data_IF_031446074629
#
_entry.id   IF_031446074629
#
_cell.length_a   1.000
_cell.length_b   1.000
_cell.length_c   1.000
_cell.angle_alpha   90.00
_cell.angle_beta   90.00
_cell.angle_gamma   90.00
#
_symmetry.space_group_name_H-M   'P 1'
#
loop_
_entity.id
_entity.type
_entity.pdbx_description
1 polymer ?
#
# COMPACT_ATOMS: atom_id res chain seq x y z
N UNK A 1 18.13 -44.58 39.24
CA UNK A 1 16.36 -44.18 39.05
C UNK A 1 16.25 -44.33 37.62
N UNK A 2 14.79 -45.17 36.77
CA UNK A 2 14.94 -45.35 35.42
C UNK A 2 14.12 -43.63 35.06
N UNK A 3 14.21 -43.01 34.26
CA UNK A 3 14.29 -41.72 33.86
C UNK A 3 12.62 -41.66 33.94
N UNK A 4 11.65 -40.61 34.11
CA UNK A 4 10.75 -40.29 33.88
C UNK A 4 10.07 -40.07 32.57
N UNK A 5 9.39 -40.68 32.84
CA UNK A 5 8.86 -41.32 30.91
C UNK A 5 7.83 -40.21 30.22
N UNK A 6 7.17 -39.30 31.64
CA UNK A 6 6.38 -38.51 30.85
C UNK A 6 5.57 -37.58 32.05
N UNK A 7 5.73 -36.43 31.77
CA UNK A 7 4.72 -35.38 32.95
C UNK A 7 3.58 -34.50 32.66
N UNK A 8 2.75 -34.85 33.13
CA UNK A 8 0.94 -34.00 32.61
C UNK A 8 1.08 -34.46 30.85
N UNK A 9 0.93 -35.17 30.88
CA UNK A 9 0.78 -35.91 29.12
C UNK A 9 1.72 -35.07 27.81
N UNK A 10 2.87 -34.69 28.27
CA UNK A 10 4.22 -34.58 27.99
C UNK A 10 5.37 -35.61 28.03
N UNK A 11 5.01 -36.35 26.65
CA UNK A 11 7.20 -37.11 26.56
C UNK A 11 8.21 -36.32 27.12
N UNK A 12 8.91 -36.91 27.26
CA UNK A 12 10.26 -36.65 27.90
C UNK A 12 10.97 -36.59 26.63
N UNK A 13 11.64 -35.99 25.61
CA UNK A 13 12.47 -36.41 25.01
C UNK A 13 14.23 -35.82 25.69
N UNK A 14 14.93 -37.13 25.29
CA UNK A 14 16.30 -36.22 26.05
C UNK A 14 16.96 -36.22 24.90
N UNK A 15 18.12 -35.09 24.75
CA UNK A 15 18.84 -34.43 23.61
C UNK A 15 20.07 -34.03 24.04
N UNK A 16 21.26 -34.43 23.68
CA UNK A 16 22.43 -34.38 24.04
C UNK A 16 22.82 -32.81 22.97
N UNK A 17 22.57 -31.93 23.63
CA UNK A 17 22.72 -30.24 22.96
C UNK A 17 24.44 -29.92 23.16
N UNK A 18 25.35 -30.43 24.46
CA UNK A 18 26.73 -30.45 24.02
C UNK A 18 27.27 -32.09 24.59
N UNK A 19 28.62 -32.42 24.28
CA UNK A 19 29.02 -33.91 25.10
C UNK A 19 28.96 -33.27 26.33
N UNK A 20 28.52 -32.53 27.39
CA UNK A 20 28.57 -32.38 28.70
C UNK A 20 26.78 -32.55 29.04
N UNK A 21 26.07 -31.57 28.44
CA UNK A 21 24.35 -31.13 28.87
C UNK A 21 23.34 -31.85 27.72
N UNK A 22 22.81 -32.71 28.63
CA UNK A 22 21.38 -33.00 28.23
C UNK A 22 20.48 -32.05 28.31
N UNK A 23 19.75 -31.63 26.85
CA UNK A 23 18.58 -30.93 26.96
C UNK A 23 17.08 -31.34 26.59
N UNK A 24 16.65 -31.59 27.42
CA UNK A 24 14.81 -31.77 27.57
C UNK A 24 13.90 -31.47 26.64
N UNK A 25 13.13 -32.08 25.60
CA UNK A 25 12.51 -31.11 24.87
C UNK A 25 11.41 -32.07 25.17
N UNK A 26 9.78 -31.49 25.51
CA UNK A 26 8.75 -31.90 25.88
C UNK A 26 7.94 -31.76 24.77
N UNK A 27 7.15 -33.37 24.74
CA UNK A 27 6.42 -33.20 23.39
C UNK A 27 4.62 -34.17 23.84
N UNK A 28 4.28 -33.93 23.11
CA UNK A 28 2.75 -34.21 23.17
C UNK A 28 2.22 -34.06 21.47
N UNK A 29 0.77 -34.85 21.07
CA UNK A 29 0.28 -35.01 20.04
C UNK A 29 -0.86 -33.75 19.92
N UNK A 30 -0.53 -33.14 18.78
CA UNK A 30 -1.42 -31.13 18.80
C UNK A 30 -2.56 -32.23 19.06
N UNK A 31 -3.77 -31.42 19.89
CA UNK A 31 -4.71 -31.16 19.22
C UNK A 31 -5.42 -29.64 19.24
N UNK A 32 -6.67 -29.68 17.90
CA UNK A 32 -6.85 -29.20 17.51
C UNK A 32 -7.74 -28.30 18.13
N UNK A 33 -8.45 -27.44 19.03
CA UNK A 33 -9.65 -27.27 19.03
C UNK A 33 -10.39 -26.82 17.97
N UNK A 34 -11.86 -26.75 18.03
CA UNK A 34 -12.78 -26.93 16.99
C UNK A 34 -12.40 -25.11 16.64
N UNK A 35 -12.13 -24.03 16.96
CA UNK A 35 -12.44 -22.78 16.52
C UNK A 35 -11.82 -22.73 14.98
N UNK A 36 -12.51 -22.58 14.12
CA UNK A 36 -11.53 -22.30 12.81
C UNK A 36 -10.76 -21.56 12.78
N UNK A 37 -9.34 -21.31 11.95
CA UNK A 37 -8.70 -20.30 11.65
C UNK A 37 -8.06 -21.04 10.22
N UNK A 38 -7.46 -20.05 8.86
CA UNK A 38 -7.08 -20.40 7.84
C UNK A 38 -6.01 -20.89 7.68
N UNK A 39 -5.14 -20.97 9.24
CA UNK A 39 -3.98 -21.48 9.41
C UNK A 39 -4.11 -22.96 10.38
N UNK A 40 -5.34 -23.76 10.34
CA UNK A 40 -5.53 -24.77 10.75
C UNK A 40 -4.20 -25.81 10.98
N UNK A 41 -3.38 -26.46 11.74
CA UNK A 41 -2.35 -27.59 11.89
C UNK A 41 -3.14 -28.77 12.14
N UNK A 42 -2.75 -29.87 10.79
CA UNK A 42 -3.45 -30.78 10.70
C UNK A 42 -3.49 -31.57 12.42
N UNK A 43 -4.99 -32.31 12.67
CA UNK A 43 -4.84 -33.18 14.19
C UNK A 43 -4.21 -34.48 13.48
N UNK A 44 -3.78 -35.17 14.26
CA UNK A 44 -3.54 -36.77 14.39
C UNK A 44 -1.76 -36.56 13.53
N UNK A 45 -1.31 -35.70 12.59
CA UNK A 45 0.11 -35.89 12.33
C UNK A 45 0.93 -34.81 12.90
N UNK A 46 0.42 -33.97 13.59
CA UNK A 46 1.27 -32.85 13.75
C UNK A 46 1.34 -33.55 15.69
N UNK A 47 2.96 -32.73 15.44
CA UNK A 47 3.58 -33.00 17.35
C UNK A 47 3.86 -31.50 17.56
N UNK A 48 3.09 -31.47 18.79
CA UNK A 48 3.72 -30.09 19.80
C UNK A 48 4.60 -30.36 20.86
N UNK A 49 6.21 -29.36 20.39
CA UNK A 49 7.00 -29.17 21.40
C UNK A 49 6.85 -28.23 21.90
N UNK A 50 7.55 -28.27 23.45
CA UNK A 50 7.31 -27.37 23.85
C UNK A 50 9.17 -26.89 24.73
N UNK A 51 9.98 -26.48 25.09
CA UNK A 51 11.30 -26.23 25.46
C UNK A 51 11.92 -26.21 24.61
N UNK A 52 11.91 -26.18 23.01
CA UNK A 52 12.88 -25.88 21.97
C UNK A 52 13.90 -24.81 22.40
N UNK A 53 15.45 -25.92 21.79
CA UNK A 53 16.37 -24.75 22.13
C UNK A 53 16.32 -23.66 21.43
N UNK A 54 17.26 -22.25 21.67
CA UNK A 54 16.93 -21.52 21.63
C UNK A 54 17.95 -21.07 19.69
N UNK A 55 18.57 -22.19 19.36
CA UNK A 55 19.22 -21.89 18.16
C UNK A 55 18.22 -23.22 16.88
N UNK A 56 17.61 -23.65 17.71
CA UNK A 56 17.03 -24.60 16.54
C UNK A 56 15.80 -23.75 15.32
N UNK A 57 16.26 -24.63 14.46
CA UNK A 57 15.65 -24.14 13.22
C UNK A 57 15.06 -24.99 12.73
N UNK A 58 14.04 -24.65 11.43
CA UNK A 58 12.94 -26.27 10.50
C UNK A 58 14.12 -27.07 10.07
N UNK A 59 15.56 -27.07 9.97
CA UNK A 59 16.52 -27.69 9.79
C UNK A 59 16.64 -29.02 10.72
N UNK A 60 16.95 -28.28 11.81
CA UNK A 60 17.72 -29.17 13.22
C UNK A 60 16.27 -29.59 13.54
N UNK A 61 15.62 -29.69 13.69
CA UNK A 61 13.90 -30.18 14.01
C UNK A 61 13.57 -31.09 12.92
N UNK A 62 13.79 -31.13 11.46
CA UNK A 62 13.85 -31.64 10.41
C UNK A 62 14.90 -33.11 10.65
N UNK A 63 15.76 -32.70 11.26
CA UNK A 63 17.10 -33.28 11.19
C UNK A 63 16.83 -34.27 12.25
N UNK A 64 16.52 -33.97 13.75
CA UNK A 64 16.20 -34.63 14.51
C UNK A 64 15.03 -35.71 14.64
N UNK A 65 13.67 -35.26 14.11
CA UNK A 65 12.81 -35.94 13.92
C UNK A 65 12.83 -36.57 12.30
N UNK A 66 13.81 -36.77 12.04
CA UNK A 66 13.90 -37.74 10.85
C UNK A 66 13.73 -38.95 10.62
N UNK A 67 14.40 -39.85 11.69
CA UNK A 67 14.19 -41.32 12.16
C UNK A 67 12.42 -41.36 12.63
N UNK A 68 12.00 -40.38 12.60
CA UNK A 68 10.23 -40.71 12.82
C UNK A 68 9.64 -40.83 12.06
N UNK A 69 10.06 -39.84 10.66
CA UNK A 69 9.65 -40.05 9.42
C UNK A 69 10.01 -38.79 8.56
N UNK A 70 9.02 -38.84 7.32
CA UNK A 70 9.19 -37.28 6.74
C UNK A 70 8.45 -35.97 7.39
N UNK A 71 9.46 -35.13 7.68
CA UNK A 71 8.15 -33.67 8.48
C UNK A 71 7.87 -32.85 6.63
N UNK A 72 6.97 -32.44 6.90
CA UNK A 72 6.15 -31.70 5.80
C UNK A 72 6.83 -30.01 6.12
N UNK A 73 6.32 -29.66 7.40
CA UNK A 73 6.74 -28.13 7.27
C UNK A 73 7.49 -28.04 9.32
N UNK A 74 7.71 -27.34 9.37
CA UNK A 74 7.85 -26.84 10.83
C UNK A 74 7.46 -25.26 11.62
N UNK A 75 6.36 -25.14 12.07
CA UNK A 75 5.64 -23.92 12.31
C UNK A 75 5.95 -23.16 13.74
N UNK A 76 6.43 -22.60 14.24
CA UNK A 76 6.77 -21.67 15.37
C UNK A 76 6.31 -20.86 16.51
N UNK A 77 5.48 -21.25 17.46
CA UNK A 77 4.28 -20.70 17.98
C UNK A 77 4.21 -19.01 17.92
N UNK A 78 5.50 -18.31 17.81
CA UNK A 78 5.88 -17.05 17.32
C UNK A 78 5.15 -16.28 15.76
N UNK A 79 5.83 -17.20 14.81
CA UNK A 79 5.82 -16.76 13.53
C UNK A 79 4.49 -16.42 13.45
N UNK A 80 3.43 -17.39 14.33
CA UNK A 80 1.54 -17.77 13.94
C UNK A 80 1.56 -16.24 14.81
N UNK A 81 2.06 -15.72 15.38
CA UNK A 81 1.90 -14.46 15.99
C UNK A 81 2.18 -13.06 15.38
N UNK A 82 3.07 -13.07 15.23
CA UNK A 82 4.07 -11.75 14.27
C UNK A 82 3.13 -11.76 13.03
N UNK A 83 2.55 -12.70 12.11
CA UNK A 83 1.86 -12.76 11.12
C UNK A 83 0.83 -11.87 11.46
N UNK A 84 0.23 -12.37 12.66
CA UNK A 84 -1.38 -12.21 12.90
C UNK A 84 -1.15 -10.10 13.62
N UNK A 85 -0.38 -9.86 13.44
CA UNK A 85 -0.45 -8.47 14.03
C UNK A 85 0.51 -7.49 12.75
N UNK A 86 0.90 -8.14 12.08
CA UNK A 86 1.84 -7.54 10.64
C UNK A 86 -0.03 -7.07 10.13
N UNK A 87 -0.63 -8.21 9.52
CA UNK A 87 -1.64 -8.58 8.61
C UNK A 87 -2.96 -7.38 9.46
N UNK A 88 -2.94 -7.20 10.72
CA UNK A 88 -3.70 -5.95 11.70
C UNK A 88 -3.39 -4.66 11.03
N UNK A 89 -1.86 -4.72 10.52
CA UNK A 89 -1.43 -3.44 10.44
C UNK A 89 -1.44 -2.69 8.79
N UNK A 90 -1.28 -3.64 7.79
CA UNK A 90 -1.45 -3.91 6.40
C UNK A 90 -2.70 -2.71 6.02
N UNK A 91 -3.63 -2.39 6.62
CA UNK A 91 -4.72 -1.60 6.17
C UNK A 91 -4.87 -0.48 5.24
N UNK A 92 -2.92 -0.53 5.06
CA UNK A 92 -3.32 1.29 4.40
C UNK A 92 -3.01 0.90 2.71
N UNK A 93 -4.06 1.31 2.02
CA UNK A 93 -5.11 0.90 0.60
C UNK A 93 -3.61 1.32 -0.24
N UNK A 94 -2.82 0.98 -0.45
CA UNK A 94 -1.65 0.26 -2.39
C UNK A 94 -2.51 0.57 -3.24
N UNK A 95 -3.70 0.82 -3.25
CA UNK A 95 -4.45 1.34 -4.42
C UNK A 95 -3.26 0.91 -6.05
N UNK A 96 -2.74 0.02 -6.21
CA UNK A 96 -1.77 -0.67 -7.21
C UNK A 96 -2.93 -1.06 -8.43
N UNK A 97 -3.42 0.61 -9.39
CA UNK A 97 -4.65 0.63 -10.50
C UNK A 97 -3.46 -0.10 -11.31
N UNK A 98 -3.29 -1.74 -11.57
CA UNK A 98 -3.38 -2.34 -12.83
C UNK A 98 -4.25 -2.38 -13.64
N UNK A 99 -4.40 -0.84 -14.74
CA UNK A 99 -5.44 -1.10 -15.70
C UNK A 99 -4.68 -2.36 -17.10
N UNK A 100 -5.58 -2.71 -17.47
CA UNK A 100 -5.28 -4.12 -18.11
C UNK A 100 -4.81 -3.13 -19.69
N UNK A 101 -2.88 -3.36 -19.76
CA UNK A 101 -2.87 -2.94 -21.35
C UNK A 101 -3.30 -3.92 -22.32
N UNK A 102 -4.22 -3.77 -23.06
CA UNK A 102 -4.24 -4.48 -24.13
C UNK A 102 -3.17 -4.43 -25.12
N UNK A 103 -2.63 -5.14 -25.72
CA UNK A 103 -1.19 -4.81 -26.80
C UNK A 103 -1.87 -5.59 -28.05
N UNK A 104 -2.19 -4.45 -28.73
CA UNK A 104 -2.21 -5.31 -30.18
C UNK A 104 -1.39 -4.97 -31.11
N UNK A 105 -0.22 -6.22 -31.15
CA UNK A 105 0.65 -6.41 -31.85
C UNK A 105 0.82 -6.15 -34.09
N UNK A 106 0.66 -4.83 -33.90
CA UNK A 106 1.19 -5.12 -35.06
C UNK A 106 2.44 -4.89 -35.22
N UNK A 107 3.14 -5.45 -36.47
CA UNK A 107 4.74 -5.69 -36.47
C UNK A 107 5.32 -4.72 -37.56
N UNK A 108 6.01 -3.66 -36.63
CA UNK A 108 6.62 -2.73 -36.93
C UNK A 108 8.25 -3.14 -37.00
N UNK A 109 9.10 -2.84 -37.92
CA UNK A 109 10.44 -3.71 -38.25
C UNK A 109 11.20 -2.90 -37.29
N UNK A 110 11.87 -3.25 -36.21
CA UNK A 110 12.51 -3.24 -34.98
C UNK A 110 13.40 -2.47 -35.18
N UNK A 111 13.92 -1.49 -35.64
CA UNK A 111 15.33 -0.55 -35.65
C UNK A 111 15.45 -1.20 -34.44
N UNK A 112 16.87 -1.81 -34.20
CA UNK A 112 17.89 -2.52 -33.11
C UNK A 112 18.34 -1.09 -32.51
N UNK A 113 17.75 -0.18 -31.17
CA UNK A 113 17.35 0.47 -30.32
C UNK A 113 18.86 -0.12 -29.40
N UNK A 114 19.66 0.32 -28.92
CA UNK A 114 20.10 -0.26 -27.59
C UNK A 114 19.88 -0.80 -26.75
N UNK A 115 19.90 -1.07 -25.78
CA UNK A 115 19.13 -2.17 -24.75
C UNK A 115 19.90 -0.75 -23.81
N UNK A 116 19.09 0.15 -23.39
CA UNK A 116 19.72 1.12 -22.04
C UNK A 116 19.79 -0.26 -21.02
N UNK A 117 20.38 -0.70 -20.71
CA UNK A 117 20.32 -1.32 -19.05
C UNK A 117 20.18 -0.66 -17.96
N UNK A 118 19.09 -1.52 -17.68
CA UNK A 118 18.79 -0.96 -16.06
C UNK A 118 19.69 -0.99 -15.40
N UNK A 119 20.27 -0.22 -14.46
CA UNK A 119 21.20 0.39 -13.40
C UNK A 119 20.78 -0.95 -12.44
N UNK A 120 22.15 -2.02 -12.14
CA UNK A 120 21.19 -2.86 -10.98
C UNK A 120 22.15 -1.99 -9.39
N UNK A 121 21.13 -2.33 -8.47
CA UNK A 121 21.49 -1.79 -7.46
C UNK A 121 22.88 -2.58 -6.75
N UNK A 122 23.97 -2.68 -6.50
CA UNK A 122 24.64 -3.26 -5.58
C UNK A 122 24.49 -3.77 -4.12
N UNK A 123 24.08 -5.32 -3.85
CA UNK A 123 23.55 -4.99 -2.33
C UNK A 123 24.58 -5.08 -1.67
N UNK A 124 23.94 -4.73 -0.68
CA UNK A 124 24.89 -4.75 1.09
C UNK A 124 25.61 -6.29 1.44
N UNK A 125 26.09 -6.70 1.89
CA UNK A 125 26.80 -7.83 2.54
C UNK A 125 25.93 -7.86 3.29
N UNK A 126 24.86 -8.98 2.62
CA UNK A 126 24.24 -9.87 4.06
C UNK A 126 25.35 -10.89 4.54
N UNK A 127 25.02 -11.58 5.42
CA UNK A 127 25.56 -12.90 6.39
C UNK A 127 24.52 -13.27 6.52
N UNK A 128 24.74 -14.81 5.87
CA UNK A 128 23.56 -15.18 6.32
C UNK A 128 23.63 -16.06 8.11
N UNK A 129 23.29 -15.30 9.03
CA UNK A 129 23.53 -15.73 10.03
C UNK A 129 22.27 -16.91 10.67
N UNK A 130 22.43 -17.36 11.72
CA UNK A 130 20.97 -18.71 12.10
C UNK A 130 20.67 -17.73 12.97
N UNK A 131 19.11 -17.44 12.78
CA UNK A 131 18.17 -17.24 13.82
C UNK A 131 18.42 -17.71 15.42
N UNK A 132 18.56 -17.01 15.92
CA UNK A 132 18.84 -17.21 17.60
C UNK A 132 17.14 -16.91 18.20
N UNK A 133 16.43 -18.41 18.37
CA UNK A 133 14.82 -17.69 19.33
C UNK A 133 15.32 -17.41 21.14
N UNK A 134 14.06 -16.94 21.68
CA UNK A 134 14.33 -17.09 23.16
C UNK A 134 14.25 -18.32 23.63
N UNK A 135 14.56 -18.40 24.90
CA UNK A 135 14.40 -19.83 25.17
C UNK A 135 13.26 -20.32 26.22
N UNK A 136 12.82 -21.99 25.75
CA UNK A 136 11.47 -21.99 26.55
C UNK A 136 10.16 -21.88 25.49
N UNK A 137 10.48 -21.98 24.13
CA UNK A 137 9.75 -21.60 22.84
C UNK A 137 9.03 -23.24 22.77
N UNK A 138 7.24 -22.61 22.40
CA UNK A 138 6.68 -24.08 21.48
C UNK A 138 7.39 -24.13 19.99
N UNK A 139 6.89 -25.26 19.35
CA UNK A 139 6.92 -25.77 17.81
C UNK A 139 5.90 -26.60 17.90
N UNK A 140 5.23 -26.56 16.80
CA UNK A 140 4.84 -27.64 15.89
C UNK A 140 5.54 -28.39 14.53
N UNK A 141 5.58 -29.64 15.00
CA UNK A 141 5.85 -30.61 13.47
C UNK A 141 4.89 -31.09 12.71
N UNK A 142 5.01 -30.61 11.14
CA UNK A 142 3.52 -31.44 10.88
C UNK A 142 4.22 -32.69 9.93
N UNK A 143 3.98 -33.89 10.38
CA UNK A 143 4.71 -34.95 9.81
C UNK A 143 3.66 -35.39 8.13
N UNK A 144 4.43 -35.62 7.37
CA UNK A 144 3.85 -36.01 6.02
C UNK A 144 2.69 -37.64 6.41
N UNK A 145 3.09 -38.33 7.20
CA UNK A 145 2.35 -39.66 7.09
C UNK A 145 2.07 -39.19 8.59
N UNK A 146 0.84 -40.07 8.92
CA UNK A 146 -0.23 -40.39 10.36
C UNK A 146 1.11 -41.00 11.08
N UNK A 147 1.55 -42.08 10.71
CA UNK A 147 2.21 -42.87 11.34
C UNK A 147 3.59 -42.67 11.99
N UNK A 148 4.30 -41.55 11.73
CA UNK A 148 5.44 -40.79 11.92
C UNK A 148 5.06 -40.05 13.05
N UNK A 149 4.05 -39.49 13.72
CA UNK A 149 3.65 -39.31 15.12
C UNK A 149 3.76 -40.11 16.05
N UNK A 150 3.17 -41.67 15.78
CA UNK A 150 3.34 -42.54 16.93
C UNK A 150 4.51 -43.10 16.96
N UNK A 151 5.35 -43.09 15.90
CA UNK A 151 6.81 -43.06 16.26
C UNK A 151 7.61 -42.09 16.92
N UNK A 152 7.27 -40.68 16.55
CA UNK A 152 8.11 -39.36 17.56
C UNK A 152 7.56 -39.59 18.69
N UNK A 153 6.07 -39.95 19.47
CA UNK A 153 5.60 -40.35 20.68
C UNK A 153 6.10 -41.47 21.30
N UNK A 154 6.94 -42.87 20.24
CA UNK A 154 6.85 -43.59 20.82
C UNK A 154 8.61 -43.71 22.08
N UNK A 155 9.00 -44.14 22.79
CA UNK A 155 10.10 -43.87 24.27
C UNK A 155 11.33 -44.11 23.36
N UNK A 156 11.90 -42.99 23.28
CA UNK A 156 14.05 -43.19 23.42
C UNK A 156 14.46 -43.59 24.14
N UNK A 157 14.76 -43.97 23.89
CA UNK A 157 15.97 -45.54 24.83
C UNK A 157 17.07 -44.80 24.79
N UNK A 158 17.43 -43.94 24.26
CA UNK A 158 19.19 -43.41 24.09
C UNK A 158 18.44 -41.62 23.69
N UNK A 159 19.61 -40.79 24.62
CA UNK A 159 19.15 -39.34 23.86
C UNK A 159 20.21 -39.32 22.84
N UNK A 160 19.39 -38.92 21.68
CA UNK A 160 20.44 -37.94 20.76
C UNK A 160 20.76 -36.77 20.19
N UNK A 161 21.88 -37.27 19.17
CA UNK A 161 22.89 -35.38 19.62
C UNK A 161 21.98 -34.65 19.02
N UNK A 162 22.06 -33.26 19.30
CA UNK A 162 21.47 -32.20 18.51
C UNK A 162 22.40 -32.12 17.50
N UNK A 163 21.54 -31.49 15.88
CA UNK A 163 22.57 -31.46 14.62
C UNK A 163 23.28 -30.09 14.87
N UNK A 164 24.52 -30.68 14.32
CA UNK A 164 25.63 -29.97 14.34
C UNK A 164 25.58 -28.77 12.80
N UNK A 165 25.92 -27.20 12.93
CA UNK A 165 25.88 -26.63 12.04
C UNK A 165 27.22 -25.61 11.94
N UNK A 166 27.48 -25.39 10.71
CA UNK A 166 28.82 -24.75 10.89
C UNK A 166 28.44 -23.60 11.27
N UNK A 167 27.11 -22.79 11.12
CA UNK A 167 26.77 -21.48 11.74
C UNK A 167 27.80 -21.31 13.13
N UNK A 168 27.86 -20.12 13.14
CA UNK A 168 28.82 -19.26 14.35
C UNK A 168 27.40 -19.46 15.15
N UNK A 169 27.91 -20.23 16.66
CA UNK A 169 26.90 -20.11 18.10
C UNK A 169 27.58 -19.31 19.20
N UNK A 170 26.71 -18.69 20.08
CA UNK A 170 27.46 -18.10 21.32
C UNK A 170 27.69 -16.56 20.98
N UNK A 171 28.50 -16.16 21.76
CA UNK A 171 29.23 -15.46 21.46
C UNK A 171 29.79 -14.98 19.79
N UNK A 172 30.59 -16.20 19.61
CA UNK A 172 30.96 -16.44 18.05
C UNK A 172 29.94 -15.54 17.32
N UNK A 173 28.73 -15.99 17.19
CA UNK A 173 27.08 -15.49 16.63
C UNK A 173 27.18 -13.82 16.77
N UNK A 174 27.31 -13.67 18.14
CA UNK A 174 26.95 -12.60 18.10
C UNK A 174 27.98 -11.24 17.53
N UNK A 175 29.57 -11.71 17.72
CA UNK A 175 30.38 -11.10 16.96
C UNK A 175 30.18 -10.64 15.32
N UNK A 176 29.17 -12.14 14.77
CA UNK A 176 29.17 -11.69 13.27
C UNK A 176 28.19 -10.91 13.41
N UNK A 177 27.45 -11.27 14.01
CA UNK A 177 25.91 -9.90 14.05
C UNK A 177 26.47 -8.77 13.87
N UNK A 178 27.31 -8.29 15.06
CA UNK A 178 27.92 -7.18 15.20
C UNK A 178 28.50 -6.62 13.85
N UNK A 179 29.68 -7.13 13.35
CA UNK A 179 30.48 -7.20 12.08
C UNK A 179 29.41 -6.85 10.77
N UNK A 180 28.28 -7.58 10.85
CA UNK A 180 27.32 -7.58 9.87
C UNK A 180 26.43 -6.19 9.90
N UNK A 181 25.93 -5.65 10.80
CA UNK A 181 25.69 -4.86 11.25
C UNK A 181 26.19 -3.26 10.72
N UNK A 182 27.48 -4.09 10.47
CA UNK A 182 28.42 -2.48 10.32
C UNK A 182 29.40 -3.02 8.98
N UNK A 183 29.02 -3.04 7.70
CA UNK A 183 29.48 -2.71 6.70
C UNK A 183 30.68 -1.70 6.33
N UNK A 184 31.55 -1.85 5.89
CA UNK A 184 32.54 -0.65 5.42
C UNK A 184 32.00 0.70 4.49
N UNK A 185 32.22 1.75 5.42
CA UNK A 185 31.96 2.99 4.00
C UNK A 185 31.38 2.72 2.62
N UNK A 186 32.80 2.45 2.19
CA UNK A 186 32.79 2.16 0.76
C UNK A 186 31.19 1.73 0.65
N UNK A 187 31.24 0.26 0.63
CA UNK A 187 30.39 -0.83 0.09
C UNK A 187 28.87 -0.16 0.34
N UNK A 188 28.44 0.81 1.75
CA UNK A 188 27.46 1.58 1.86
C UNK A 188 27.02 2.28 0.81
N UNK A 189 28.76 3.28 0.93
CA UNK A 189 28.41 4.56 -0.63
C UNK A 189 27.69 4.08 -1.93
N UNK A 190 28.84 2.50 -2.36
CA UNK A 190 27.99 1.74 -3.93
C UNK A 190 26.85 1.53 -3.48
N UNK A 191 26.16 1.15 -2.69
CA UNK A 191 24.85 0.78 -2.57
C UNK A 191 23.77 1.81 -2.67
N UNK A 192 24.27 3.04 -1.85
CA UNK A 192 23.07 4.04 -1.65
C UNK A 192 23.77 4.98 -3.71
N UNK A 193 24.70 5.00 -4.06
CA UNK A 193 25.03 5.39 -5.54
C UNK A 193 24.15 4.67 -6.61
N UNK A 194 24.28 3.49 -6.50
CA UNK A 194 23.34 3.14 -7.68
C UNK A 194 21.79 2.37 -7.29
N UNK A 195 21.55 2.94 -5.86
CA UNK A 195 20.02 2.74 -5.50
C UNK A 195 19.60 4.24 -5.93
N UNK A 196 20.35 5.47 -6.11
CA UNK A 196 20.01 6.40 -6.89
C UNK A 196 19.70 6.60 -8.40
N UNK A 197 20.96 6.17 -8.87
CA UNK A 197 20.92 5.61 -10.34
C UNK A 197 19.21 4.88 -10.22
N UNK A 198 19.76 4.03 -10.33
CA UNK A 198 18.22 3.26 -10.47
C UNK A 198 17.02 4.16 -10.30
N UNK A 199 16.76 4.78 -9.19
CA UNK A 199 15.50 5.73 -8.75
C UNK A 199 15.73 7.05 -9.89
N UNK A 200 16.60 7.59 -10.51
CA UNK A 200 16.50 8.53 -11.82
C UNK A 200 16.28 7.83 -12.76
N UNK A 201 16.73 6.41 -13.01
CA UNK A 201 16.25 5.91 -14.22
C UNK A 201 15.00 6.07 -14.55
N UNK A 202 14.42 5.34 -13.40
CA UNK A 202 12.77 4.98 -13.30
C UNK A 202 12.67 6.42 -13.58
N UNK A 203 12.45 7.60 -12.68
CA UNK A 203 11.70 8.39 -12.61
C UNK A 203 11.87 9.10 -14.21
N UNK A 204 13.16 9.05 -14.60
CA UNK A 204 13.50 9.54 -16.29
C UNK A 204 12.48 8.57 -17.49
N UNK A 205 12.42 7.38 -16.79
CA UNK A 205 11.68 6.44 -17.98
C UNK A 205 10.03 6.48 -17.59
N UNK A 206 9.86 7.33 -16.36
CA UNK A 206 7.72 8.13 -15.97
C UNK A 206 8.10 9.16 -16.54
N UNK A 207 9.27 10.03 -16.85
CA UNK A 207 9.06 10.94 -17.37
C UNK A 207 9.53 11.17 -19.60
N UNK A 208 9.77 9.97 -19.68
CA UNK A 208 9.38 9.98 -20.80
C UNK A 208 7.71 9.01 -21.50
N UNK A 209 7.51 8.31 -20.74
CA UNK A 209 6.19 7.83 -20.97
C UNK A 209 5.14 8.93 -21.01
N UNK A 210 5.10 9.60 -19.92
CA UNK A 210 4.44 10.78 -19.96
C UNK A 210 4.47 11.86 -20.99
N UNK A 211 5.84 12.14 -21.29
CA UNK A 211 6.07 13.16 -22.41
C UNK A 211 5.33 12.42 -23.97
N UNK A 212 5.58 10.57 -24.07
CA UNK A 212 5.18 10.24 -25.11
C UNK A 212 3.10 10.26 -24.97
N UNK A 213 2.65 10.30 -24.08
CA UNK A 213 1.48 10.33 -23.85
C UNK A 213 0.47 11.51 -23.88
N UNK A 214 1.34 12.75 -23.91
CA UNK A 214 0.59 14.04 -24.34
C UNK A 214 0.98 14.08 -25.78
N UNK A 215 1.41 13.27 -26.75
CA UNK A 215 1.50 13.74 -28.47
C UNK A 215 0.58 12.98 -28.95
N UNK A 216 -0.25 11.65 -28.25
CA UNK A 216 -1.03 10.62 -28.60
C UNK A 216 -2.27 10.85 -28.13
N UNK A 217 -3.63 11.22 -28.90
CA UNK A 217 -4.57 11.44 -28.28
C UNK A 217 -5.29 9.75 -28.14
N UNK A 218 -5.83 9.80 -26.51
CA UNK A 218 -6.39 8.89 -26.38
C UNK A 218 -7.55 8.39 -26.84
N UNK A 219 -7.88 7.79 -27.71
CA UNK A 219 -9.10 7.89 -28.58
C UNK A 219 -9.89 6.34 -27.55
N UNK A 220 -10.74 6.66 -27.13
CA UNK A 220 -11.93 5.68 -26.24
C UNK A 220 -12.72 5.05 -27.41
N UNK A 221 -13.13 3.39 -27.15
CA UNK A 221 -13.60 2.35 -27.62
C UNK A 221 -14.93 3.33 -28.81
N UNK A 222 -15.53 3.94 -28.44
CA UNK A 222 -16.15 5.45 -28.83
C UNK A 222 -16.30 6.12 -29.84
N UNK A 223 -14.69 6.19 -30.11
CA UNK A 223 -14.09 7.48 -30.79
C UNK A 223 -13.92 8.57 -30.27
N UNK A 224 -13.92 8.94 -29.32
CA UNK A 224 -13.78 10.49 -28.43
C UNK A 224 -12.44 10.34 -28.18
N UNK A 225 -12.35 11.16 -28.19
CA UNK A 225 -10.44 11.73 -27.64
C UNK A 225 -10.52 12.42 -26.06
N UNK A 226 -9.80 11.63 -25.27
CA UNK A 226 -9.38 12.56 -24.33
C UNK A 226 -8.88 13.98 -23.87
N UNK A 227 -9.38 15.10 -23.28
CA UNK A 227 -8.78 16.14 -23.29
C UNK A 227 -8.16 16.51 -22.23
N UNK A 228 -7.15 15.78 -21.77
CA UNK A 228 -6.12 16.44 -20.88
C UNK A 228 -5.35 17.80 -20.66
N UNK A 229 -5.39 18.24 -19.49
CA UNK A 229 -4.75 19.37 -19.41
C UNK A 229 -3.42 19.15 -19.38
N UNK A 230 -2.92 19.67 -20.29
CA UNK A 230 -1.33 20.09 -20.11
C UNK A 230 -0.24 20.34 -21.82
N UNK A 231 -0.24 21.75 -21.71
CA UNK A 231 0.82 21.67 -22.78
C UNK A 231 0.83 21.89 -24.16
N UNK A 232 0.66 23.37 -25.14
CA UNK A 232 1.76 24.50 -25.70
C UNK A 232 1.06 25.55 -25.42
N UNK A 233 0.06 25.50 -25.32
CA UNK A 233 -0.56 26.91 -25.23
C UNK A 233 -1.89 26.80 -24.10
N UNK A 234 -0.93 27.21 -23.21
CA UNK A 234 -1.58 27.31 -22.06
C UNK A 234 -1.67 26.44 -21.10
N UNK A 235 -1.05 25.21 -20.73
CA UNK A 235 -1.47 24.37 -19.35
C UNK A 235 -0.10 24.04 -18.85
N UNK A 236 -0.38 24.13 -17.42
CA UNK A 236 -0.02 23.79 -16.15
C UNK A 236 1.48 22.78 -16.19
N UNK A 237 2.50 23.08 -15.59
CA UNK A 237 3.25 22.48 -14.81
C UNK A 237 3.05 21.33 -13.60
N UNK A 238 2.70 20.15 -13.09
CA UNK A 238 3.10 19.39 -11.92
C UNK A 238 1.85 19.19 -11.21
N UNK A 239 1.94 17.30 -10.95
CA UNK A 239 0.82 17.27 -9.65
C UNK A 239 -0.56 16.98 -10.46
N UNK A 240 -0.80 15.76 -9.49
CA UNK A 240 -2.05 15.43 -9.79
C UNK A 240 -3.26 16.14 -9.06
N UNK A 241 -3.81 16.98 -10.17
CA UNK A 241 -4.94 17.57 -9.24
C UNK A 241 -6.62 16.47 -9.23
N UNK A 242 -6.62 15.41 -8.11
CA UNK A 242 -7.63 15.40 -8.13
C UNK A 242 -9.20 16.15 -8.60
N UNK A 243 -10.09 15.54 -9.68
CA UNK A 243 -11.23 15.99 -9.85
C UNK A 243 -11.88 15.92 -8.64
N UNK A 244 -11.75 17.05 -8.14
CA UNK A 244 -12.47 17.81 -6.94
C UNK A 244 -13.71 17.35 -6.87
N UNK A 245 -13.80 16.44 -6.12
CA UNK A 245 -15.32 15.78 -5.28
C UNK A 245 -16.59 16.82 -5.70
N UNK A 246 -16.86 17.15 -6.93
CA UNK A 246 -17.87 18.24 -7.37
C UNK A 246 -18.46 16.82 -7.74
N UNK A 247 -19.46 16.00 -6.98
CA UNK A 247 -20.93 15.52 -7.00
C UNK A 247 -21.46 16.15 -7.12
N UNK A 248 -21.96 15.79 -8.67
CA UNK A 248 -23.12 16.69 -9.52
C UNK A 248 -24.41 17.22 -8.88
N UNK A 249 -23.86 18.53 -8.07
CA UNK A 249 -25.43 18.12 -6.56
C UNK A 249 -26.55 18.63 -8.16
N UNK A 250 -27.21 17.81 -8.02
CA UNK A 250 -29.02 17.56 -8.16
C UNK A 250 -29.54 18.89 -7.00
N UNK A 251 -29.85 20.04 -7.39
CA UNK A 251 -30.29 20.94 -7.05
C UNK A 251 -30.95 21.02 -5.81
N UNK A 252 -30.78 21.31 -4.44
CA UNK A 252 -31.29 20.69 -3.59
C UNK A 252 -30.77 21.64 -2.09
N UNK A 253 -30.97 22.86 -2.04
CA UNK A 253 -31.01 23.50 -0.63
C UNK A 253 -29.39 23.87 0.23
N UNK A 254 -28.85 24.90 0.33
CA UNK A 254 -28.33 25.53 1.05
C UNK A 254 -26.95 25.41 2.03
N UNK A 255 -26.27 26.71 1.85
CA UNK A 255 -25.01 26.49 2.08
C UNK A 255 -24.41 27.97 1.91
N UNK A 256 -25.23 28.84 3.12
CA UNK A 256 -24.39 29.86 2.90
C UNK A 256 -23.19 30.74 3.11
N UNK A 257 -22.46 30.79 2.19
CA UNK A 257 -21.55 31.96 1.81
C UNK A 257 -20.59 32.21 0.80
N UNK A 258 -19.68 33.10 0.48
CA UNK A 258 -19.19 33.35 -0.86
C UNK A 258 -19.52 33.81 -2.16
N UNK A 259 -19.06 35.19 -1.95
CA UNK A 259 -19.29 35.85 -3.72
C UNK A 259 -20.50 36.33 -4.47
N UNK A 260 -20.36 37.04 -4.54
CA UNK A 260 -21.49 38.17 -4.91
C UNK A 260 -21.38 37.32 -6.53
N UNK A 261 -22.08 36.79 -6.76
CA UNK A 261 -22.77 36.40 -8.04
C UNK A 261 -22.37 37.72 -9.05
N UNK A 262 -21.40 37.73 -9.77
CA UNK A 262 -21.95 39.13 -10.82
C UNK A 262 -23.03 38.54 -11.88
N UNK A 263 -24.21 39.77 -11.47
CA UNK A 263 -25.52 39.70 -12.43
C UNK A 263 -25.16 39.65 -13.65
N UNK A 264 -25.68 39.23 -14.42
CA UNK A 264 -25.81 38.75 -16.23
C UNK A 264 -25.80 39.73 -16.72
N UNK A 265 -24.95 40.74 -17.19
CA UNK A 265 -25.11 42.26 -17.86
C UNK A 265 -25.63 41.64 -19.12
N UNK A 266 -27.11 41.53 -18.66
CA UNK A 266 -27.61 41.72 -20.13
C UNK A 266 -27.21 42.90 -20.81
N UNK A 267 -27.03 43.04 -21.79
CA UNK A 267 -26.25 44.05 -22.53
C UNK A 267 -27.36 44.74 -23.03
N UNK A 268 -27.75 46.25 -22.49
CA UNK A 268 -28.74 47.27 -21.96
C UNK A 268 -28.31 47.61 -24.05
N UNK A 269 -29.81 47.90 -24.68
CA UNK A 269 -29.33 48.38 -26.30
C UNK A 269 -29.04 47.64 -27.10
N UNK A 270 -28.43 46.25 -27.00
CA UNK A 270 -28.57 45.53 -28.02
C UNK A 270 -29.63 44.69 -28.73
N UNK A 271 -30.84 44.90 -28.61
CA UNK A 271 -32.11 44.79 -29.43
C UNK A 271 -33.51 45.77 -29.70
N UNK A 272 -33.01 45.50 -31.00
CA UNK A 272 -33.97 46.78 -31.53
C UNK A 272 -35.47 47.37 -30.87
N UNK A 273 -35.88 45.84 -30.16
CA UNK A 273 -37.11 46.40 -29.13
C UNK A 273 -36.67 47.30 -28.06
N UNK A 274 -35.31 46.86 -27.47
CA UNK A 274 -34.71 47.79 -26.38
C UNK A 274 -34.72 49.34 -26.69
N UNK A 275 -34.47 49.86 -27.74
CA UNK A 275 -34.31 51.25 -28.55
C UNK A 275 -35.34 51.86 -28.61
N UNK A 276 -36.87 50.84 -29.12
CA UNK A 276 -38.65 51.34 -29.14
C UNK A 276 -38.70 51.52 -27.91
N UNK A 277 -38.62 50.86 -27.36
CA UNK A 277 -39.35 50.82 -25.44
C UNK A 277 -38.64 52.13 -24.80
N UNK A 278 -37.29 52.28 -24.87
CA UNK A 278 -36.67 53.33 -24.47
C UNK A 278 -37.41 54.97 -25.26
N UNK A 279 -37.14 54.78 -26.14
CA UNK A 279 -38.08 56.17 -27.05
C UNK A 279 -39.58 56.31 -26.68
N UNK A 280 -40.08 54.84 -26.52
CA UNK A 280 -41.52 55.28 -25.65
C UNK A 280 -41.73 55.59 -24.48
N UNK A 281 -40.65 55.76 -23.95
CA UNK A 281 -40.70 55.70 -22.11
C UNK A 281 -39.78 57.09 -22.01
N UNK A 282 -39.19 57.60 -22.79
CA UNK A 282 -39.14 59.09 -22.77
C UNK A 282 -40.44 60.15 -23.27
N UNK A 283 -41.24 59.74 -24.69
CA UNK A 283 -41.97 60.73 -24.90
C UNK A 283 -42.95 60.77 -23.72
N UNK A 284 -43.27 59.41 -22.92
CA UNK A 284 -44.87 59.22 -22.10
C UNK A 284 -44.01 60.52 -21.16
N UNK A 285 -42.43 60.34 -20.20
CA UNK A 285 -42.02 61.38 -19.19
C UNK A 285 -41.86 62.66 -20.14
N UNK A 286 -41.71 63.04 -21.25
CA UNK A 286 -41.54 64.26 -21.46
C UNK A 286 -42.95 65.10 -21.33
N UNK A 287 -44.21 64.30 -21.93
CA UNK A 287 -45.41 64.50 -22.04
C UNK A 287 -45.97 64.83 -20.14
N UNK A 288 -45.98 64.05 -19.29
CA UNK A 288 -45.51 64.26 -17.98
C UNK A 288 -45.22 64.91 -17.37
N UNK A 289 -44.26 65.15 -17.77
CA UNK A 289 -43.37 66.95 -17.03
C UNK A 289 -43.97 67.83 -17.76
N UNK A 290 -44.29 67.68 -19.13
CA UNK A 290 -45.40 69.06 -20.07
C UNK A 290 -46.28 69.21 -18.99
N UNK A 291 -47.56 68.44 -18.18
CA UNK A 291 -48.32 68.19 -18.03
C UNK A 291 -48.47 68.91 -16.50
N UNK A 292 -46.91 68.27 -15.59
CA UNK A 292 -46.71 69.16 -14.73
C UNK A 292 -46.51 70.65 -14.53
N UNK A 293 -45.99 71.05 -15.63
CA UNK A 293 -45.36 72.00 -15.97
C UNK A 293 -46.49 73.46 -16.01
N UNK A 294 -47.49 73.03 -16.98
CA UNK A 294 -48.69 73.10 -17.22
C UNK A 294 -48.99 73.75 -16.04
N UNK A 295 -49.56 72.83 -15.11
CA UNK A 295 -49.87 72.68 -13.85
C UNK A 295 -49.49 73.18 -12.59
N UNK A 296 -48.04 73.72 -12.68
CA UNK A 296 -47.60 74.34 -11.91
C UNK A 296 -47.65 76.09 -12.71
N UNK A 297 -47.74 76.16 -13.74
CA UNK A 297 -47.65 77.83 -14.39
C UNK A 297 -49.33 77.79 -14.19
N UNK A 298 -50.05 77.11 -14.51
CA UNK A 298 -51.49 77.59 -13.64
C UNK A 298 -51.81 77.92 -12.49
N UNK A 299 -51.29 76.88 -11.42
CA UNK A 299 -50.71 77.51 -10.20
C UNK A 299 -50.74 79.07 -9.79
N UNK A 300 -49.25 79.49 -10.61
CA UNK A 300 -48.50 80.71 -10.44
C UNK A 300 -49.40 81.67 -11.35
N UNK A 301 -49.86 81.15 -11.91
CA UNK A 301 -51.43 82.27 -12.92
C UNK A 301 -52.07 82.75 -12.03
N UNK A 302 -52.93 81.63 -11.17
CA UNK A 302 -54.03 81.78 -10.20
C UNK A 302 -53.20 82.85 -9.00
N UNK A 303 -52.12 82.43 -8.66
CA UNK A 303 -51.17 83.37 -7.71
C UNK A 303 -51.25 84.73 -8.38
N UNK A 304 -51.04 85.09 -9.37
CA UNK A 304 -51.46 86.27 -9.73
C UNK A 304 -49.40 86.79 -10.06
N UNK A 305 -48.37 85.67 -9.32
CA UNK A 305 -47.27 85.91 -9.59
C UNK A 305 -46.65 85.10 -10.84
N UNK A 306 -47.28 85.15 -11.95
CA UNK A 306 -46.21 84.67 -13.21
C UNK A 306 -45.92 86.22 -14.13
N UNK A 307 -44.78 86.00 -14.63
CA UNK A 307 -44.22 87.00 -15.09
C UNK A 307 -43.46 85.96 -16.50
N UNK A 308 -44.37 86.42 -18.11
CA UNK A 308 -44.11 86.19 -19.46
C UNK A 308 -43.15 87.01 -19.42
N UNK A 309 -42.07 86.42 -19.71
CA UNK A 309 -40.81 87.35 -20.15
C UNK A 309 -39.41 87.58 -19.12
#
# INVERSE_FOLDING_TARGET
MSPVSSINGFSLIPVLYTPSTTHYIYARPHSSSKTESSNALPSGRTLFLVNTPPDATERELILLFKHCGTVERVVFDFEAKEHHDEADSEDDEDEELEEPVQVDEQPRKRRKTSKSDVPTVTPLPSTSLRTLRRTGRSAHIVFLDTSSLDRAMSRVSKPRPWPESEEPRGAAHYRALYASLRPPLDVVRDHADTSIELYEYQLAKEKQKSKYRKGEAIIDEDGFTLVTRGGAYGKTLGGGVGVASKRFQRAGESGRYRTKKKEKKEKEGFYAFQKAEKQRSELMNLKKKWEEDKAKVEKLKASRRFKPY
#
